data_IF_043662269444
#
_entry.id   IF_043662269444
#
_cell.length_a   1.000
_cell.length_b   1.000
_cell.length_c   1.000
_cell.angle_alpha   90.00
_cell.angle_beta   90.00
_cell.angle_gamma   90.00
#
_symmetry.space_group_name_H-M   'P 1'
#
loop_
_entity.id
_entity.type
_entity.pdbx_description
1 polymer ?
#
# COMPACT_ATOMS: atom_id res chain seq x y z
N UNK A 1 2.59 7.36 16.95
CA UNK A 1 2.53 7.13 15.99
C UNK A 1 3.35 7.65 14.95
N UNK A 2 4.53 6.99 14.92
CA UNK A 2 5.85 7.16 13.65
C UNK A 2 6.00 5.89 12.66
N UNK A 3 5.53 4.99 12.71
CA UNK A 3 5.31 3.99 11.56
C UNK A 3 4.92 4.34 10.35
N UNK A 4 3.85 4.89 10.38
CA UNK A 4 2.77 5.53 9.42
C UNK A 4 3.67 5.93 8.44
N UNK A 5 4.04 7.28 8.64
CA UNK A 5 5.25 7.90 8.07
C UNK A 5 6.12 6.97 7.44
N UNK A 6 7.10 6.68 8.00
CA UNK A 6 7.90 5.47 7.10
C UNK A 6 7.42 4.14 6.01
N UNK A 7 6.04 3.52 6.81
CA UNK A 7 5.55 2.47 6.25
C UNK A 7 5.14 3.51 4.42
N UNK A 8 4.46 4.42 4.24
CA UNK A 8 4.12 5.57 3.03
C UNK A 8 5.58 5.92 2.66
N UNK A 9 6.17 6.27 2.71
CA UNK A 9 7.68 6.45 2.03
C UNK A 9 8.10 5.26 1.98
N UNK A 10 7.98 3.91 2.15
CA UNK A 10 8.30 2.58 1.48
C UNK A 10 7.85 2.65 0.47
N UNK A 11 6.02 2.16 0.69
CA UNK A 11 5.26 2.31 -0.75
C UNK A 11 5.60 3.22 -1.69
N UNK A 12 5.61 4.40 -1.59
CA UNK A 12 5.33 5.97 -2.21
C UNK A 12 6.91 5.24 -3.05
N UNK A 13 8.23 5.51 -2.09
CA UNK A 13 9.60 4.86 -2.96
C UNK A 13 9.40 3.60 -3.95
N UNK A 14 8.35 2.84 -3.92
CA UNK A 14 8.12 1.54 -5.02
C UNK A 14 7.36 1.81 -5.69
N UNK A 15 7.09 2.71 -5.86
CA UNK A 15 5.83 3.48 -7.16
C UNK A 15 4.38 2.89 -6.73
N UNK A 16 4.20 2.48 -5.49
CA UNK A 16 2.89 2.75 -5.35
C UNK A 16 2.29 3.67 -4.75
N UNK A 17 1.07 4.09 -4.85
CA UNK A 17 0.12 5.39 -4.85
C UNK A 17 -1.28 5.12 -3.78
N UNK A 18 -1.37 5.82 -2.82
CA UNK A 18 -2.37 5.81 -1.78
C UNK A 18 -3.77 5.28 -3.42
N UNK A 19 -5.08 4.59 -3.02
CA UNK A 19 -5.98 4.91 -3.99
C UNK A 19 -7.34 5.91 -3.51
N UNK A 20 -6.86 6.20 -2.65
CA UNK A 20 -7.62 7.99 -1.92
C UNK A 20 -9.07 7.23 -1.32
N UNK A 21 -9.18 6.25 -1.21
CA UNK A 21 -10.13 5.32 0.32
C UNK A 21 -9.49 5.30 1.32
N UNK A 22 -10.07 5.36 2.31
CA UNK A 22 -10.17 4.98 3.94
C UNK A 22 -11.20 4.33 4.32
N UNK A 23 -10.93 3.69 4.95
CA UNK A 23 -12.12 2.21 5.54
C UNK A 23 -11.86 2.22 6.51
N UNK A 24 -12.69 2.04 7.35
CA UNK A 24 -12.20 2.06 9.62
C UNK A 24 -12.19 0.46 9.52
N UNK A 25 -10.48 0.33 10.38
CA UNK A 25 -10.16 -0.62 10.60
C UNK A 25 -9.76 -1.17 12.05
N UNK A 26 -10.10 -1.96 12.81
CA UNK A 26 -9.85 -2.38 14.26
C UNK A 26 -9.00 -2.74 14.58
N UNK A 27 -7.54 -1.67 14.49
CA UNK A 27 -6.30 -2.58 15.24
C UNK A 27 -6.67 -2.31 16.76
N UNK A 28 -6.19 -3.44 17.28
CA UNK A 28 -6.19 -3.65 18.40
C UNK A 28 -7.22 -2.90 19.45
N UNK A 29 -8.35 -3.11 19.05
CA UNK A 29 -9.13 -2.26 20.18
C UNK A 29 -9.65 -0.94 19.85
N UNK A 30 -8.49 -0.38 18.66
CA UNK A 30 -8.75 1.17 18.04
C UNK A 30 -9.18 0.58 16.52
N UNK A 31 -10.48 2.24 16.33
CA UNK A 31 -10.69 1.66 14.89
C UNK A 31 -9.42 3.26 14.41
N UNK A 32 -8.88 2.72 13.10
CA UNK A 32 -8.20 3.27 12.67
C UNK A 32 -8.64 3.38 11.05
N UNK A 33 -7.60 4.56 10.05
CA UNK A 33 -8.38 4.18 8.94
C UNK A 33 -7.29 3.06 8.37
N UNK A 34 -7.89 2.70 7.45
CA UNK A 34 -7.17 1.67 6.61
C UNK A 34 -7.03 2.65 4.90
N UNK A 35 -5.86 2.52 4.83
CA UNK A 35 -5.07 3.22 3.66
C UNK A 35 -4.80 2.19 2.64
N UNK A 36 -5.54 2.09 1.82
CA UNK A 36 -4.61 0.98 0.84
C UNK A 36 -3.70 2.03 -0.58
N UNK A 37 -2.69 1.16 -0.48
CA UNK A 37 -1.61 1.81 -1.52
C UNK A 37 -1.58 0.59 -2.82
N UNK A 38 -1.84 1.14 -4.28
CA UNK A 38 -1.95 0.46 -5.24
C UNK A 38 -0.59 0.87 -6.25
N UNK A 39 -0.13 -0.40 -6.98
CA UNK A 39 0.60 0.20 -8.36
C UNK A 39 -0.13 -0.48 -9.04
N UNK A 40 -0.20 0.08 -10.21
CA UNK A 40 -0.71 -0.52 -12.07
C UNK A 40 0.73 -1.23 -12.45
N UNK A 41 0.00 -2.53 -12.61
CA UNK A 41 1.37 -3.34 -12.85
C UNK A 41 0.99 -3.33 -14.40
N UNK A 42 2.52 -3.70 -15.60
CA UNK A 42 1.78 -3.68 -16.86
C UNK A 42 1.90 -5.52 -17.20
N UNK A 43 1.44 -5.80 -17.99
CA UNK A 43 1.61 -7.56 -18.55
C UNK A 43 2.69 -7.75 -18.20
N UNK A 44 3.85 -7.32 -18.85
CA UNK A 44 4.95 -7.07 -18.95
C UNK A 44 5.59 -7.80 -17.51
N UNK A 45 5.29 -6.92 -16.90
CA UNK A 45 6.35 -6.48 -15.43
C UNK A 45 5.31 -8.04 -14.65
N UNK A 46 4.37 -8.04 -15.28
CA UNK A 46 3.11 -8.93 -14.10
C UNK A 46 3.80 -10.42 -14.77
N UNK A 47 4.61 -10.64 -15.81
CA UNK A 47 4.54 -11.97 -16.50
C UNK A 47 6.15 -12.57 -16.26
N UNK A 48 6.96 -11.09 -15.97
CA UNK A 48 8.67 -11.21 -15.08
C UNK A 48 8.49 -11.73 -14.23
N UNK A 49 7.62 -10.95 -12.98
CA UNK A 49 7.45 -11.38 -11.82
C UNK A 49 7.52 -13.27 -11.50
N UNK A 50 6.40 -13.20 -12.12
CA UNK A 50 5.85 -14.79 -12.73
C UNK A 50 7.05 -15.75 -13.08
N UNK A 51 7.71 -15.59 -13.47
CA UNK A 51 8.83 -16.60 -14.07
C UNK A 51 9.89 -16.63 -12.77
N UNK A 52 10.13 -15.58 -12.06
CA UNK A 52 10.48 -15.96 -10.92
C UNK A 52 11.14 -17.09 -9.63
#
# INVERSE_FOLDING_TARGET
MRVERRARRFYEKAGFAPDGAEEPFEAVGVMVPEVRYGRRLSAAEAAADRRG
#
